data_IF_729359955056
#
_entry.id   IF_729359955056
#
_cell.length_a   1.000
_cell.length_b   1.000
_cell.length_c   1.000
_cell.angle_alpha   90.00
_cell.angle_beta   90.00
_cell.angle_gamma   90.00
#
_symmetry.space_group_name_H-M   'P 1'
#
loop_
_entity.id
_entity.type
_entity.pdbx_description
1 polymer ?
#
# COMPACT_ATOMS: atom_id res chain seq x y z
N UNK A 1 28.30 33.62 -6.29
CA UNK A 1 28.06 34.17 -4.83
C UNK A 1 26.63 33.84 -4.71
N UNK A 2 25.82 33.41 -4.24
CA UNK A 2 24.54 33.63 -4.64
C UNK A 2 24.07 34.99 -4.00
N UNK A 3 23.22 36.01 -5.49
CA UNK A 3 22.88 36.67 -5.18
C UNK A 3 21.10 36.68 -4.03
N UNK A 4 20.25 37.54 -3.05
CA UNK A 4 19.39 37.39 -2.47
C UNK A 4 18.68 38.54 -2.98
N UNK A 5 17.10 37.99 -3.60
CA UNK A 5 16.03 39.09 -4.07
C UNK A 5 15.19 38.72 -2.93
N UNK A 6 14.49 40.04 -2.37
CA UNK A 6 13.37 39.71 -1.92
C UNK A 6 12.47 40.12 -2.78
N UNK A 7 10.93 39.73 -2.83
CA UNK A 7 9.71 40.05 -3.39
C UNK A 7 8.50 40.26 -2.45
N UNK A 8 7.51 41.36 -2.75
CA UNK A 8 6.11 41.57 -1.71
C UNK A 8 5.55 40.61 -2.19
N UNK A 9 4.53 40.81 -1.63
CA UNK A 9 3.38 40.12 -1.04
C UNK A 9 2.04 40.87 -2.15
N UNK A 10 1.78 40.65 -3.51
CA UNK A 10 0.73 40.42 -4.00
C UNK A 10 0.79 40.58 -5.47
N UNK A 11 -0.47 39.88 -6.05
CA UNK A 11 -1.10 39.83 -7.75
C UNK A 11 0.10 39.32 -8.45
N UNK A 12 -0.29 38.15 -9.23
CA UNK A 12 0.11 37.45 -10.37
C UNK A 12 0.89 38.13 -11.32
N UNK A 13 2.57 38.29 -11.26
CA UNK A 13 3.29 38.89 -12.42
C UNK A 13 3.86 37.91 -12.89
N UNK A 14 4.12 38.19 -13.97
CA UNK A 14 5.08 37.24 -15.24
C UNK A 14 6.60 37.63 -14.84
N UNK A 15 7.64 37.34 -14.87
CA UNK A 15 8.79 37.15 -14.67
C UNK A 15 9.39 36.72 -15.59
N UNK A 16 10.32 38.30 -16.48
CA UNK A 16 11.24 37.98 -17.71
C UNK A 16 12.78 37.52 -16.97
N UNK A 17 13.08 36.46 -16.84
CA UNK A 17 14.39 35.99 -16.83
C UNK A 17 15.48 36.02 -18.34
N UNK A 18 16.68 36.66 -18.44
CA UNK A 18 17.31 36.82 -19.16
C UNK A 18 18.81 36.06 -19.33
N UNK A 19 18.72 35.07 -19.73
CA UNK A 19 19.74 34.01 -19.27
C UNK A 19 21.11 33.97 -20.44
N UNK A 20 22.59 34.29 -20.30
CA UNK A 20 23.40 34.66 -21.41
C UNK A 20 24.55 32.95 -20.95
N UNK A 21 24.43 32.41 -21.72
CA UNK A 21 25.49 31.12 -21.90
C UNK A 21 26.88 31.68 -22.58
N UNK A 22 28.05 31.90 -21.80
CA UNK A 22 29.57 31.60 -22.62
C UNK A 22 29.92 30.56 -22.37
N UNK A 23 30.08 29.93 -23.63
CA UNK A 23 30.78 28.52 -23.95
C UNK A 23 32.41 29.20 -23.97
N UNK A 24 33.15 28.75 -23.11
CA UNK A 24 34.60 29.17 -23.34
C UNK A 24 35.04 27.89 -24.28
N UNK A 25 35.65 28.19 -25.40
CA UNK A 25 36.30 27.28 -25.97
C UNK A 25 37.94 27.12 -25.33
N UNK A 26 37.86 25.75 -25.71
CA UNK A 26 39.14 25.51 -25.03
C UNK A 26 40.15 25.00 -26.34
N UNK A 27 41.44 26.10 -26.28
CA UNK A 27 42.36 25.83 -27.37
C UNK A 27 43.15 24.93 -27.13
N UNK A 28 42.94 23.92 -27.82
CA UNK A 28 43.83 22.87 -28.74
C UNK A 28 42.91 21.53 -29.23
N UNK A 29 42.63 21.20 -30.29
CA UNK A 29 43.01 20.04 -30.70
C UNK A 29 42.29 20.30 -31.89
N UNK A 30 42.93 20.16 -33.15
CA UNK A 30 42.54 19.75 -34.65
C UNK A 30 42.25 18.55 -34.95
N UNK A 31 41.24 18.03 -35.05
CA UNK A 31 40.80 16.99 -36.21
C UNK A 31 39.30 17.01 -35.63
N UNK A 32 38.37 16.46 -36.74
CA UNK A 32 37.18 15.93 -36.15
C UNK A 32 36.92 14.81 -35.29
N UNK A 33 36.17 15.06 -34.19
CA UNK A 33 35.49 14.39 -33.74
C UNK A 33 34.36 14.60 -33.42
N UNK A 34 33.06 13.85 -33.54
CA UNK A 34 32.03 13.82 -33.78
C UNK A 34 31.58 14.04 -32.05
N UNK A 35 31.22 14.98 -31.68
CA UNK A 35 31.03 15.11 -30.27
C UNK A 35 29.10 14.44 -30.45
N UNK A 36 29.04 13.35 -29.85
CA UNK A 36 27.89 12.84 -29.45
C UNK A 36 27.55 12.64 -28.37
N UNK A 37 27.49 13.97 -27.66
CA UNK A 37 26.89 14.15 -26.56
C UNK A 37 26.12 14.89 -26.41
N UNK A 38 24.76 15.15 -25.82
CA UNK A 38 23.90 16.06 -25.43
C UNK A 38 24.52 16.29 -23.89
N UNK A 39 24.83 17.58 -23.68
CA UNK A 39 25.07 17.87 -22.54
C UNK A 39 23.93 18.41 -22.02
N UNK A 40 23.23 17.82 -20.68
CA UNK A 40 22.21 17.91 -19.87
C UNK A 40 22.63 19.27 -19.14
N UNK A 41 22.14 20.46 -19.24
CA UNK A 41 21.87 21.54 -18.41
C UNK A 41 21.16 21.25 -16.98
N UNK A 42 21.61 21.21 -15.94
CA UNK A 42 20.35 21.41 -15.05
C UNK A 42 20.19 22.38 -14.03
N UNK A 43 19.23 22.92 -14.02
CA UNK A 43 18.77 24.22 -13.28
C UNK A 43 18.02 24.17 -12.10
N UNK A 44 18.48 24.37 -10.78
CA UNK A 44 17.01 24.92 -9.71
C UNK A 44 16.64 26.33 -9.51
N UNK A 45 15.43 26.38 -9.75
CA UNK A 45 14.57 27.50 -9.55
C UNK A 45 13.69 27.28 -8.51
N UNK A 46 14.13 28.12 -7.71
CA UNK A 46 13.59 28.56 -6.19
C UNK A 46 12.81 29.86 -6.36
N UNK A 47 11.14 29.48 -6.21
CA UNK A 47 10.03 30.42 -6.09
C UNK A 47 9.56 30.85 -4.77
N UNK A 48 9.89 31.99 -3.88
CA UNK A 48 9.05 31.79 -2.42
C UNK A 48 7.58 32.37 -2.78
N UNK A 49 6.66 31.44 -2.49
CA UNK A 49 5.62 31.84 -1.80
C UNK A 49 4.68 30.60 -1.50
N UNK A 50 4.71 30.43 -0.02
CA UNK A 50 4.24 28.81 0.57
C UNK A 50 3.77 27.40 -0.06
N UNK A 51 4.75 27.31 -0.59
CA UNK A 51 5.16 25.78 -1.35
C UNK A 51 6.34 25.55 -2.23
N UNK A 52 6.78 24.00 -1.88
CA UNK A 52 7.79 23.67 -2.63
C UNK A 52 7.79 23.33 -4.08
N UNK A 53 8.30 23.78 -5.23
CA UNK A 53 7.32 23.17 -6.61
C UNK A 53 9.09 23.41 -7.21
N UNK A 54 8.99 21.97 -7.31
CA UNK A 54 10.39 21.47 -7.80
C UNK A 54 9.60 21.36 -9.67
N UNK A 55 10.71 22.07 -10.48
CA UNK A 55 10.41 21.83 -12.38
C UNK A 55 11.61 21.32 -12.66
N UNK A 56 11.71 20.46 -13.42
CA UNK A 56 12.68 19.79 -14.39
C UNK A 56 12.11 20.50 -15.84
N UNK A 57 13.31 20.83 -16.76
CA UNK A 57 12.70 21.41 -17.91
C UNK A 57 14.00 20.32 -19.02
N UNK A 58 13.44 19.78 -20.01
CA UNK A 58 14.35 19.52 -20.57
C UNK A 58 14.55 19.81 -22.06
N UNK A 59 15.46 20.92 -22.30
CA UNK A 59 15.42 21.46 -23.54
C UNK A 59 16.53 20.66 -24.58
N UNK A 60 16.29 19.82 -25.42
CA UNK A 60 16.21 19.20 -26.66
C UNK A 60 17.07 20.44 -27.68
N UNK A 61 18.51 20.15 -28.13
CA UNK A 61 18.69 21.35 -29.20
C UNK A 61 19.19 20.51 -30.14
N UNK A 62 18.41 20.61 -31.42
CA UNK A 62 18.78 19.59 -32.52
C UNK A 62 19.83 20.30 -33.25
N UNK A 63 20.46 19.05 -33.85
CA UNK A 63 21.93 19.62 -34.86
C UNK A 63 21.41 20.54 -35.85
N UNK A 64 20.98 21.91 -36.12
CA UNK A 64 20.86 22.59 -37.28
C UNK A 64 21.60 24.40 -36.76
N UNK A 65 22.61 24.19 -36.54
CA UNK A 65 23.72 25.50 -36.61
C UNK A 65 23.25 26.12 -35.49
N UNK A 66 23.65 26.05 -34.22
CA UNK A 66 23.73 27.13 -33.24
C UNK A 66 24.86 28.09 -33.63
N UNK A 67 24.46 29.26 -34.10
CA UNK A 67 25.14 30.29 -34.01
C UNK A 67 24.56 31.63 -32.89
N UNK A 68 25.93 31.94 -32.03
CA UNK A 68 25.52 32.76 -30.62
C UNK A 68 23.79 33.54 -30.96
N UNK A 69 23.09 33.31 -29.93
CA UNK A 69 22.06 34.00 -30.29
C UNK A 69 21.72 33.47 -28.89
N UNK A 70 20.62 34.53 -28.35
CA UNK A 70 19.74 34.93 -27.08
C UNK A 70 18.28 33.77 -27.66
N UNK A 71 18.44 32.75 -26.82
CA UNK A 71 16.68 32.16 -26.41
C UNK A 71 15.72 32.83 -25.27
N UNK A 72 14.72 33.13 -26.49
CA UNK A 72 13.82 33.52 -25.37
C UNK A 72 12.53 32.36 -25.40
N UNK A 73 12.22 32.08 -23.74
CA UNK A 73 12.02 31.04 -23.32
C UNK A 73 10.40 31.77 -22.49
N UNK A 74 9.37 32.02 -23.80
CA UNK A 74 8.05 32.16 -22.70
C UNK A 74 7.49 31.08 -21.64
N UNK A 75 7.73 31.20 -20.20
CA UNK A 75 6.85 30.54 -19.27
C UNK A 75 5.81 30.82 -19.27
N UNK A 76 4.98 29.93 -19.85
CA UNK A 76 3.07 29.99 -19.40
C UNK A 76 3.12 29.09 -18.33
N UNK A 77 2.50 29.85 -16.89
CA UNK A 77 1.80 28.49 -16.37
C UNK A 77 0.18 28.63 -16.23
N UNK A 78 0.13 26.97 -16.29
CA UNK A 78 -1.20 26.30 -16.60
C UNK A 78 -1.61 26.26 -15.27
N UNK A 79 -3.04 26.78 -14.76
CA UNK A 79 -3.27 26.17 -13.18
C UNK A 79 -3.71 24.39 -13.58
N UNK A 80 -3.10 23.69 -13.56
CA UNK A 80 -2.90 21.94 -13.72
C UNK A 80 -2.40 21.71 -12.34
N UNK A 81 -2.76 20.56 -11.61
CA UNK A 81 -2.36 20.19 -11.05
C UNK A 81 -1.19 18.84 -11.51
N UNK A 82 0.32 19.10 -11.64
CA UNK A 82 1.11 18.15 -12.21
C UNK A 82 1.84 17.58 -11.05
N UNK A 83 1.96 16.45 -10.71
CA UNK A 83 3.32 15.95 -9.61
C UNK A 83 3.96 14.73 -10.02
N UNK A 84 5.11 14.97 -10.24
CA UNK A 84 5.83 13.35 -9.90
C UNK A 84 7.01 14.13 -8.79
N UNK A 85 7.76 13.03 -7.80
CA UNK A 85 9.08 12.27 -8.61
C UNK A 85 9.28 11.28 -8.66
N UNK A 86 10.73 11.28 -9.97
CA UNK A 86 10.97 9.75 -9.72
C UNK A 86 12.51 9.95 -9.10
N UNK A 87 12.93 8.72 -8.78
CA UNK A 87 14.40 8.65 -8.27
C UNK A 87 15.38 7.86 -8.83
N UNK A 88 16.29 8.18 -9.77
CA UNK A 88 16.94 7.27 -10.08
C UNK A 88 18.11 6.66 -9.27
N UNK A 89 18.60 5.01 -9.35
CA UNK A 89 18.83 4.39 -8.46
C UNK A 89 20.54 4.33 -9.01
N UNK A 90 21.33 5.12 -8.78
CA UNK A 90 22.90 4.67 -9.46
C UNK A 90 23.31 3.16 -8.10
N UNK A 91 23.42 2.15 -8.97
CA UNK A 91 24.31 1.04 -8.25
C UNK A 91 25.35 0.16 -9.25
N UNK A 92 26.97 0.71 -9.40
CA UNK A 92 27.76 -0.35 -9.75
C UNK A 92 27.90 -1.35 -9.19
N UNK A 93 27.71 -2.15 -9.83
CA UNK A 93 27.88 -4.00 -9.28
C UNK A 93 27.39 -4.71 -10.29
N UNK A 94 28.45 -5.69 -11.27
CA UNK A 94 28.39 -6.46 -11.99
C UNK A 94 28.94 -7.67 -11.35
N UNK A 95 28.30 -8.34 -10.83
CA UNK A 95 27.81 -10.30 -10.69
C UNK A 95 27.56 -10.80 -11.99
N UNK A 96 28.10 -11.18 -12.54
CA UNK A 96 27.44 -12.00 -13.42
C UNK A 96 26.76 -13.47 -13.36
N UNK A 97 25.73 -13.66 -13.00
CA UNK A 97 24.79 -14.56 -12.78
C UNK A 97 24.47 -15.48 -14.04
N UNK A 98 24.51 -16.88 -14.42
CA UNK A 98 24.70 -17.70 -15.42
C UNK A 98 22.97 -17.79 -16.03
N UNK A 99 22.79 -17.46 -16.92
CA UNK A 99 21.26 -17.93 -17.41
C UNK A 99 20.66 -19.46 -17.14
N UNK A 100 19.57 -19.60 -17.03
CA UNK A 100 18.85 -20.77 -16.46
C UNK A 100 17.29 -20.29 -17.41
N UNK A 101 16.89 -21.67 -17.50
CA UNK A 101 16.04 -21.44 -18.55
C UNK A 101 14.83 -20.68 -18.35
N UNK A 102 14.44 -19.81 -19.55
CA UNK A 102 13.43 -19.39 -20.16
C UNK A 102 12.09 -20.00 -20.32
N UNK A 103 10.98 -19.93 -19.53
CA UNK A 103 9.71 -20.89 -19.71
C UNK A 103 8.86 -20.09 -20.60
N UNK A 104 8.73 -20.82 -22.19
CA UNK A 104 8.03 -20.35 -23.20
C UNK A 104 6.79 -19.90 -23.26
N UNK A 105 5.70 -20.43 -22.31
CA UNK A 105 4.45 -20.38 -22.49
C UNK A 105 3.83 -19.18 -21.95
N UNK A 106 4.37 -18.10 -21.14
CA UNK A 106 3.85 -16.89 -21.43
C UNK A 106 4.01 -15.59 -22.14
N UNK A 107 4.97 -15.99 -23.67
CA UNK A 107 4.83 -14.77 -24.52
C UNK A 107 3.40 -14.96 -25.48
N UNK A 108 3.14 -16.30 -25.83
CA UNK A 108 2.37 -16.56 -27.00
C UNK A 108 1.08 -16.20 -26.35
N UNK A 109 0.58 -15.97 -25.13
CA UNK A 109 -1.29 -15.86 -24.78
C UNK A 109 -0.94 -14.27 -24.67
N UNK A 110 -0.12 -13.23 -24.56
CA UNK A 110 -0.14 -12.27 -24.80
C UNK A 110 0.38 -11.65 -25.86
N UNK A 111 0.52 -12.50 -27.06
CA UNK A 111 0.72 -11.96 -28.27
C UNK A 111 -0.36 -12.10 -29.21
N UNK A 112 -1.27 -13.08 -29.20
CA UNK A 112 -2.42 -12.99 -29.89
C UNK A 112 -3.50 -12.17 -29.29
N UNK A 113 -3.53 -11.01 -28.63
CA UNK A 113 -4.56 -10.30 -27.69
C UNK A 113 -4.20 -8.62 -28.66
N UNK A 114 -3.21 -8.82 -28.75
CA UNK A 114 -2.32 -6.90 -28.95
C UNK A 114 -2.88 -6.96 -30.96
N UNK A 115 -3.83 -6.22 -31.39
CA UNK A 115 -4.13 -5.59 -31.72
C UNK A 115 -5.51 -4.71 -31.85
N UNK A 116 -5.41 -4.45 -30.56
CA UNK A 116 -6.21 -2.96 -29.82
C UNK A 116 -5.23 -2.09 -29.31
N UNK A 117 -5.19 -0.94 -29.93
CA UNK A 117 -4.18 -0.06 -29.03
C UNK A 117 -4.61 0.04 -27.84
N UNK A 118 -3.84 -0.46 -26.50
CA UNK A 118 -4.08 0.20 -25.35
C UNK A 118 -3.53 1.29 -24.81
N UNK A 119 -4.88 1.73 -23.90
CA UNK A 119 -4.82 2.31 -23.18
C UNK A 119 -3.51 3.45 -22.43
N UNK A 120 -3.28 4.52 -22.26
CA UNK A 120 -2.45 4.51 -21.29
C UNK A 120 -2.40 3.89 -19.49
N UNK A 121 -3.37 4.19 -19.54
CA UNK A 121 -3.71 3.72 -17.94
C UNK A 121 -3.49 2.59 -17.95
N UNK A 122 -4.14 1.80 -18.98
CA UNK A 122 -4.40 0.46 -18.76
C UNK A 122 -1.98 -0.37 -18.90
N UNK A 123 -1.56 0.36 -19.75
CA UNK A 123 0.18 0.64 -20.01
C UNK A 123 0.71 1.12 -18.50
N UNK A 124 0.21 1.66 -17.56
CA UNK A 124 0.66 2.07 -16.27
C UNK A 124 0.52 0.70 -15.39
N UNK A 125 -0.76 0.19 -15.70
CA UNK A 125 -1.51 -0.89 -14.91
C UNK A 125 -0.69 -2.29 -14.94
N UNK A 126 -0.50 -1.94 -16.51
CA UNK A 126 0.78 -3.67 -16.92
C UNK A 126 2.12 -3.19 -16.76
N UNK A 127 2.39 -2.26 -16.19
CA UNK A 127 3.66 -2.08 -15.84
C UNK A 127 4.05 -2.39 -14.53
N UNK A 128 3.52 -2.06 -13.48
CA UNK A 128 3.07 -2.32 -12.45
C UNK A 128 3.20 -3.79 -12.04
N UNK A 129 2.18 -4.43 -12.88
CA UNK A 129 2.18 -5.91 -12.64
C UNK A 129 3.58 -6.53 -13.41
N UNK A 130 4.35 -6.22 -13.97
CA UNK A 130 5.69 -6.68 -14.78
C UNK A 130 6.62 -6.88 -13.40
N UNK A 131 6.26 -5.27 -12.95
CA UNK A 131 7.42 -5.26 -11.90
C UNK A 131 6.98 -6.02 -10.47
N UNK A 132 5.92 -6.45 -9.88
CA UNK A 132 5.97 -6.89 -9.21
C UNK A 132 6.16 -8.29 -9.53
N UNK A 133 5.78 -8.94 -10.68
CA UNK A 133 5.98 -10.49 -11.13
C UNK A 133 7.50 -10.73 -11.19
N UNK A 134 8.71 -9.44 -11.35
CA UNK A 134 9.85 -9.90 -11.91
C UNK A 134 10.42 -9.27 -10.34
N UNK A 135 10.11 -8.92 -9.54
CA UNK A 135 10.61 -8.86 -8.06
C UNK A 135 10.45 -10.07 -7.24
N UNK A 136 9.26 -10.85 -7.42
CA UNK A 136 8.31 -11.70 -6.67
C UNK A 136 9.24 -12.55 -6.60
N UNK A 137 9.87 -13.34 -5.32
CA UNK A 137 10.93 -14.46 -5.14
C UNK A 137 10.24 -15.72 -5.77
N UNK A 138 9.99 -16.29 -6.82
CA UNK A 138 9.11 -17.87 -7.11
C UNK A 138 9.04 -18.57 -6.12
N UNK A 139 9.44 -19.09 -5.30
CA UNK A 139 8.97 -19.92 -4.05
C UNK A 139 8.33 -18.76 -2.68
N UNK A 140 8.02 -17.88 -2.98
CA UNK A 140 7.20 -16.94 -2.07
C UNK A 140 5.95 -17.83 -1.21
N UNK A 141 5.89 -18.78 -0.93
CA UNK A 141 4.39 -18.93 0.03
C UNK A 141 4.94 -19.27 1.59
N UNK A 142 3.97 -18.81 1.81
CA UNK A 142 3.82 -19.01 3.30
C UNK A 142 4.40 -20.43 3.75
N UNK A 143 5.65 -21.31 3.76
CA UNK A 143 5.94 -22.23 3.75
C UNK A 143 5.87 -22.87 5.10
N UNK A 144 5.77 -23.92 5.71
CA UNK A 144 5.51 -24.30 6.69
C UNK A 144 6.40 -23.47 8.12
N UNK A 145 7.85 -23.65 7.54
CA UNK A 145 8.84 -22.54 7.72
C UNK A 145 8.64 -21.21 8.25
N UNK A 146 8.26 -20.10 7.53
CA UNK A 146 7.70 -19.25 7.62
C UNK A 146 6.86 -18.94 8.23
N UNK A 147 5.43 -20.33 8.35
CA UNK A 147 4.59 -19.63 9.55
C UNK A 147 4.92 -20.18 10.91
N UNK A 148 6.39 -20.91 10.95
CA UNK A 148 6.58 -21.56 12.37
C UNK A 148 7.51 -20.17 13.11
N UNK A 149 8.32 -19.25 12.27
CA UNK A 149 8.53 -18.26 11.95
C UNK A 149 7.80 -16.83 12.62
N UNK A 150 6.74 -16.60 11.41
CA UNK A 150 6.01 -15.52 12.35
C UNK A 150 5.17 -15.77 13.49
N UNK A 151 5.04 -17.30 14.06
CA UNK A 151 4.15 -17.66 15.10
C UNK A 151 5.24 -17.73 16.34
N UNK A 152 7.09 -17.79 15.88
CA UNK A 152 7.54 -17.61 17.09
C UNK A 152 7.71 -15.71 17.23
N UNK A 153 7.88 -15.19 16.43
CA UNK A 153 8.18 -13.83 16.37
C UNK A 153 6.81 -13.25 17.46
N UNK A 154 5.85 -13.64 16.99
CA UNK A 154 4.67 -13.40 17.91
C UNK A 154 4.59 -13.70 19.51
N UNK A 155 5.12 -15.18 19.60
CA UNK A 155 5.30 -16.04 20.68
C UNK A 155 6.19 -15.01 21.75
N UNK A 156 7.31 -14.71 21.17
CA UNK A 156 8.81 -13.87 21.77
C UNK A 156 8.31 -12.78 22.11
N UNK A 157 7.28 -11.75 21.29
CA UNK A 157 6.48 -10.54 21.50
C UNK A 157 6.02 -10.87 22.95
N UNK A 158 4.69 -11.81 23.17
CA UNK A 158 4.11 -12.52 24.09
C UNK A 158 5.00 -12.18 25.63
N UNK A 159 6.12 -13.28 25.19
CA UNK A 159 6.67 -14.07 26.17
C UNK A 159 7.34 -12.40 27.01
N UNK A 160 8.05 -11.50 25.81
CA UNK A 160 8.57 -10.43 26.59
C UNK A 160 8.34 -9.40 27.19
N UNK A 161 6.42 -9.23 26.44
CA UNK A 161 5.61 -8.23 26.81
C UNK A 161 6.48 -6.90 25.47
N UNK A 162 6.99 -7.31 24.79
CA UNK A 162 7.88 -6.77 23.26
C UNK A 162 6.09 -6.31 22.80
N UNK A 163 5.69 -4.75 22.71
CA UNK A 163 4.57 -4.78 21.29
C UNK A 163 5.34 -4.66 20.31
N UNK A 164 4.15 -5.40 19.33
CA UNK A 164 4.49 -5.68 18.32
C UNK A 164 3.01 -5.24 17.51
N UNK A 165 3.39 -5.38 16.30
CA UNK A 165 2.29 -5.34 14.93
C UNK A 165 2.19 -5.75 14.20
N UNK A 166 1.86 -6.86 13.74
CA UNK A 166 1.72 -7.64 11.99
C UNK A 166 0.19 -7.22 11.58
N UNK A 167 0.43 -6.97 9.88
CA UNK A 167 -0.76 -6.08 9.62
C UNK A 167 -0.51 -7.00 8.36
N UNK A 168 -1.04 -7.15 7.23
CA UNK A 168 -1.35 -7.73 6.16
C UNK A 168 -1.86 -7.11 5.33
N UNK A 169 -1.27 -6.60 4.00
CA UNK A 169 -2.49 -5.85 2.50
C UNK A 169 -2.56 -6.89 1.71
N UNK A 170 -4.03 -6.62 1.29
CA UNK A 170 -4.43 -7.06 0.18
C UNK A 170 -4.91 -6.22 -1.01
N UNK A 171 -5.56 -6.47 -2.36
CA UNK A 171 -5.78 -6.14 -3.31
C UNK A 171 -6.88 -4.94 -3.15
N UNK A 172 -7.55 -4.54 -1.70
CA UNK A 172 -8.03 -3.59 -1.18
C UNK A 172 -7.17 -2.28 -0.81
N UNK A 173 -6.41 -3.03 0.01
CA UNK A 173 -5.27 -1.95 0.21
C UNK A 173 -4.23 -1.09 -0.26
N UNK A 174 -3.97 -2.22 -1.75
CA UNK A 174 -3.40 -1.95 -3.09
C UNK A 174 -4.32 -0.83 -3.86
N UNK A 175 -5.38 -0.80 -3.73
CA UNK A 175 -5.94 -0.04 -4.54
C UNK A 175 -5.65 1.44 -3.72
N UNK A 176 -5.52 1.39 -2.59
CA UNK A 176 -5.81 2.82 -1.95
C UNK A 176 -4.53 3.54 -2.01
N UNK A 177 -3.32 2.56 -2.55
CA UNK A 177 -1.88 2.77 -2.34
C UNK A 177 -1.50 3.04 -3.54
N UNK A 178 -2.13 2.74 -4.31
CA UNK A 178 -2.43 3.16 -5.71
C UNK A 178 -3.24 4.73 -6.11
N UNK A 179 -3.78 4.65 -5.47
CA UNK A 179 -4.56 6.06 -5.82
C UNK A 179 -3.65 7.29 -5.12
N UNK A 180 -3.46 8.29 -6.47
CA UNK A 180 -4.98 8.21 -7.47
C UNK A 180 -4.07 8.25 -8.77
N UNK A 181 -2.34 7.57 -8.56
CA UNK A 181 -1.79 7.45 -9.69
C UNK A 181 -1.68 6.21 -10.29
N UNK A 182 -2.47 5.17 -9.94
CA UNK A 182 -2.86 3.19 -10.57
C UNK A 182 -4.40 3.47 -10.36
N UNK A 183 -5.07 4.36 -10.06
CA UNK A 183 -6.43 4.09 -9.69
C UNK A 183 -7.04 5.17 -9.29
N UNK A 184 -8.02 5.71 -10.04
CA UNK A 184 -9.15 6.86 -10.28
C UNK A 184 -9.98 6.55 -9.14
N UNK A 185 -10.52 8.11 -8.85
CA UNK A 185 -11.23 8.08 -7.78
C UNK A 185 -12.82 7.58 -7.35
N UNK A 186 -13.05 6.88 -8.90
CA UNK A 186 -13.92 6.38 -8.77
C UNK A 186 -13.97 5.08 -8.61
N UNK A 187 -12.99 4.11 -8.92
CA UNK A 187 -12.54 3.07 -8.49
C UNK A 187 -12.23 2.94 -7.41
N UNK A 188 -11.84 4.15 -6.41
CA UNK A 188 -11.68 4.22 -5.25
C UNK A 188 -13.10 4.32 -4.61
N UNK A 189 -14.24 4.85 -5.03
CA UNK A 189 -15.18 5.09 -4.45
C UNK A 189 -16.33 3.76 -4.60
N UNK A 190 -16.29 3.02 -5.16
CA UNK A 190 -16.96 1.80 -5.86
C UNK A 190 -16.01 0.97 -4.80
N UNK A 191 -15.07 0.29 -5.26
CA UNK A 191 -14.11 -1.02 -4.55
C UNK A 191 -13.94 -0.99 -3.27
N UNK A 192 -13.63 0.65 -2.87
CA UNK A 192 -12.80 0.79 -1.23
C UNK A 192 -13.89 1.20 -0.49
N UNK A 193 -14.74 2.99 -0.74
CA UNK A 193 -15.71 3.43 0.09
C UNK A 193 -16.88 3.08 0.47
N UNK A 194 -17.23 2.49 -0.64
CA UNK A 194 -18.54 2.03 -0.63
C UNK A 194 -18.96 0.82 -0.74
N UNK A 195 -17.58 -0.26 -0.69
CA UNK A 195 -17.53 -1.59 -0.43
C UNK A 195 -17.48 -1.68 0.82
N UNK A 196 -16.43 -1.01 1.63
CA UNK A 196 -16.18 -1.50 2.74
C UNK A 196 -17.09 -0.48 3.67
N UNK A 197 -17.38 0.69 3.26
CA UNK A 197 -18.13 1.38 4.67
C UNK A 197 -19.25 1.89 3.89
N UNK A 198 -20.13 1.53 3.01
CA UNK A 198 -21.17 1.80 2.31
C UNK A 198 -21.18 3.56 2.05
N UNK A 199 -22.63 3.50 1.07
CA UNK A 199 -22.96 4.89 0.61
C UNK A 199 -23.02 6.09 1.88
N UNK A 200 -23.43 5.60 2.59
CA UNK A 200 -23.12 6.68 3.91
C UNK A 200 -22.25 6.66 4.32
N UNK A 201 -20.90 6.36 4.09
CA UNK A 201 -19.85 6.89 4.17
C UNK A 201 -19.59 8.15 3.44
N UNK A 202 -20.15 8.07 2.38
CA UNK A 202 -19.64 9.40 1.42
C UNK A 202 -20.35 10.90 1.99
N UNK A 203 -21.53 10.38 2.42
CA UNK A 203 -22.73 11.79 2.95
C UNK A 203 -21.74 11.93 4.04
N UNK A 204 -20.87 11.23 4.80
CA UNK A 204 -20.49 11.77 6.24
C UNK A 204 -18.89 12.15 5.67
N UNK A 205 -18.48 11.99 4.65
CA UNK A 205 -17.41 12.75 4.13
C UNK A 205 -17.97 13.97 3.55
N UNK A 206 -18.90 13.95 2.76
CA UNK A 206 -19.29 15.33 2.22
C UNK A 206 -19.87 16.48 3.52
N UNK A 207 -20.08 15.91 4.59
CA UNK A 207 -20.16 16.95 5.98
C UNK A 207 -19.10 17.46 6.61
N UNK A 208 -17.87 16.10 6.21
CA UNK A 208 -16.44 16.62 7.23
C UNK A 208 -15.65 17.40 6.49
N UNK A 209 -15.77 16.79 4.94
CA UNK A 209 -14.88 18.28 4.38
C UNK A 209 -15.07 18.91 3.50
N UNK A 210 -15.47 20.35 3.86
CA UNK A 210 -16.03 20.97 2.54
C UNK A 210 -15.55 21.07 0.87
N UNK A 211 -13.89 21.02 1.01
CA UNK A 211 -13.82 20.60 -0.36
C UNK A 211 -12.82 19.68 -0.56
N UNK A 212 -13.34 19.33 -1.81
CA UNK A 212 -13.80 18.33 -2.26
C UNK A 212 -13.24 16.68 -1.84
N UNK A 213 -14.80 16.38 -1.07
CA UNK A 213 -14.84 15.47 0.26
C UNK A 213 -14.03 14.24 -0.14
N UNK A 214 -14.55 13.57 -1.15
CA UNK A 214 -13.99 12.15 -0.95
C UNK A 214 -12.54 12.16 -1.51
N UNK A 215 -12.14 13.37 -2.29
CA UNK A 215 -10.50 12.99 -2.20
C UNK A 215 -9.89 12.54 -1.18
N UNK A 216 -10.71 14.28 -0.02
CA UNK A 216 -9.74 14.67 1.07
C UNK A 216 -10.12 12.96 2.06
N UNK A 217 -11.39 12.97 2.11
CA UNK A 217 -11.70 11.69 2.71
C UNK A 217 -10.65 10.20 2.26
N UNK A 218 -10.35 10.17 0.89
CA UNK A 218 -9.55 9.13 0.84
C UNK A 218 -8.13 8.93 1.11
N UNK A 219 -7.33 10.50 0.77
CA UNK A 219 -6.07 10.85 1.16
C UNK A 219 -6.11 10.42 3.24
N UNK A 220 -6.75 10.93 3.01
CA UNK A 220 -6.81 10.47 4.84
C UNK A 220 -6.68 9.20 5.33
N UNK A 221 -7.56 8.38 4.42
CA UNK A 221 -7.74 6.57 4.89
C UNK A 221 -6.47 6.53 4.13
N UNK A 222 -5.92 6.76 3.18
CA UNK A 222 -4.04 6.66 2.53
C UNK A 222 -3.83 6.57 3.54
N UNK A 223 -3.24 8.01 4.06
CA UNK A 223 -2.47 8.46 4.88
C UNK A 223 -2.32 7.42 6.37
N UNK A 224 -3.84 7.31 6.73
CA UNK A 224 -4.04 6.23 8.06
C UNK A 224 -2.66 4.71 7.87
N UNK A 225 -3.50 4.42 6.58
CA UNK A 225 -2.49 3.25 6.14
C UNK A 225 -1.30 3.23 5.85
N UNK A 226 -0.68 4.24 5.07
CA UNK A 226 0.83 4.35 4.90
C UNK A 226 1.31 4.37 6.25
N UNK A 227 0.69 5.51 7.24
CA UNK A 227 1.54 4.85 8.97
C UNK A 227 1.66 3.89 9.41
N UNK A 228 0.83 2.92 9.33
CA UNK A 228 0.14 2.00 10.04
C UNK A 228 1.44 0.58 9.25
N UNK A 229 1.68 0.66 8.34
CA UNK A 229 2.66 0.32 7.17
C UNK A 229 4.57 0.78 7.37
N UNK A 230 4.09 1.93 7.66
CA UNK A 230 5.89 2.47 8.39
C UNK A 230 6.31 1.85 9.89
N UNK A 231 5.28 1.83 10.91
CA UNK A 231 5.20 1.76 11.97
C UNK A 231 5.10 -0.07 11.95
N UNK A 232 4.73 -0.92 11.55
CA UNK A 232 4.34 -2.09 11.54
C UNK A 232 5.78 -2.61 11.50
N UNK A 233 5.87 -3.94 12.64
CA UNK A 233 7.08 -4.45 12.55
C UNK A 233 6.91 -5.81 11.38
N UNK A 234 6.04 -6.56 11.26
CA UNK A 234 5.97 -7.16 10.18
C UNK A 234 5.16 -6.86 9.01
N UNK A 235 5.18 -6.89 7.90
CA UNK A 235 3.74 -6.39 6.96
C UNK A 235 3.53 -7.85 6.03
N UNK A 236 2.60 -8.47 6.09
CA UNK A 236 2.24 -9.54 5.05
C UNK A 236 1.31 -9.07 3.91
N UNK A 237 2.36 -9.15 2.87
CA UNK A 237 1.56 -8.50 1.09
C UNK A 237 1.04 -10.24 0.37
N UNK A 238 0.66 -9.59 -0.39
CA UNK A 238 0.31 -10.70 -1.72
C UNK A 238 1.37 -11.53 -2.43
N UNK A 239 0.82 -12.84 -2.27
CA UNK A 239 2.03 -13.15 -3.24
C UNK A 239 1.93 -13.36 -4.50
N UNK A 240 2.67 -14.00 -5.48
CA UNK A 240 2.98 -14.09 -6.35
C UNK A 240 1.85 -15.10 -7.61
N UNK A 241 1.11 -15.79 -6.57
CA UNK A 241 0.42 -16.87 -6.91
C UNK A 241 -1.29 -15.85 -7.36
N UNK A 242 -1.25 -15.07 -6.34
CA UNK A 242 -2.13 -14.25 -6.80
C UNK A 242 -2.35 -14.05 -7.98
N UNK A 243 -1.22 -13.50 -8.84
CA UNK A 243 -1.14 -12.62 -10.14
C UNK A 243 -1.42 -13.88 -11.29
N UNK A 244 -0.71 -15.17 -10.90
CA UNK A 244 -0.38 -16.45 -11.67
C UNK A 244 -1.72 -16.94 -12.40
N UNK A 245 -3.12 -17.06 -12.22
CA UNK A 245 -4.33 -17.64 -12.92
C UNK A 245 -4.65 -16.39 -13.97
N UNK A 246 -5.42 -17.10 -15.29
CA UNK A 246 -5.24 -16.84 -16.29
C UNK A 246 -6.12 -15.38 -16.66
N UNK A 247 -5.74 -14.27 -17.16
CA UNK A 247 -5.82 -13.15 -17.03
C UNK A 247 -7.54 -13.25 -17.31
N UNK A 248 -8.41 -13.11 -16.72
CA UNK A 248 -9.82 -12.76 -16.74
C UNK A 248 -9.78 -11.23 -16.49
N UNK A 249 -10.59 -10.17 -17.95
CA UNK A 249 -11.05 -8.82 -16.98
C UNK A 249 -11.12 -8.64 -15.87
N UNK A 250 -12.26 -9.36 -15.44
CA UNK A 250 -12.62 -8.83 -14.27
C UNK A 250 -11.63 -9.06 -12.89
N UNK A 251 -10.44 -9.22 -13.02
CA UNK A 251 -9.30 -10.17 -12.05
C UNK A 251 -7.87 -8.54 -12.21
N UNK A 252 -8.12 -8.44 -13.34
CA UNK A 252 -7.50 -7.52 -13.93
C UNK A 252 -6.57 -6.53 -12.57
N UNK A 253 -7.55 -5.82 -12.21
CA UNK A 253 -7.69 -4.47 -11.63
C UNK A 253 -7.57 -4.98 -9.80
N UNK A 254 -8.24 -6.12 -9.21
CA UNK A 254 -7.15 -6.57 -7.85
C UNK A 254 -6.42 -7.20 -8.37
N UNK A 255 -5.93 -7.88 -9.34
CA UNK A 255 -4.26 -7.90 -9.76
C UNK A 255 -3.09 -6.94 -9.62
N UNK A 256 -3.65 -5.94 -10.47
CA UNK A 256 -2.85 -4.83 -10.08
C UNK A 256 -2.49 -4.16 -8.77
N UNK A 257 -3.69 -4.33 -8.14
CA UNK A 257 -3.53 -3.78 -6.72
C UNK A 257 -2.89 -4.47 -5.87
N UNK A 258 -3.23 -5.54 -6.02
CA UNK A 258 -2.44 -6.57 -5.21
C UNK A 258 -0.89 -6.69 -5.65
N UNK A 259 -0.43 -6.51 -6.75
CA UNK A 259 0.80 -6.11 -6.97
C UNK A 259 1.10 -5.14 -6.51
N UNK A 260 0.48 -3.61 -6.49
CA UNK A 260 0.86 -2.76 -5.92
C UNK A 260 1.32 -2.84 -4.64
N UNK A 261 0.34 -3.41 -4.04
CA UNK A 261 0.52 -3.47 -2.53
C UNK A 261 1.74 -4.55 -1.88
N UNK A 262 2.11 -5.03 -3.25
CA UNK A 262 3.65 -5.83 -2.76
C UNK A 262 5.11 -5.15 -3.14
N UNK A 263 4.65 -4.17 -4.10
CA UNK A 263 5.74 -3.44 -4.46
C UNK A 263 5.52 -2.18 -3.16
N UNK A 264 4.91 -1.37 -3.12
CA UNK A 264 5.13 -0.40 -1.94
C UNK A 264 5.29 -1.14 -1.01
N UNK A 265 5.10 -2.00 -0.55
CA UNK A 265 5.12 -2.74 1.38
C UNK A 265 7.00 -3.21 1.05
N UNK A 266 7.76 -3.44 -0.45
CA UNK A 266 8.91 -3.44 -0.27
C UNK A 266 9.74 -2.62 -0.20
N UNK A 267 9.34 -1.12 -1.11
CA UNK A 267 10.14 -0.09 -0.36
C UNK A 267 10.11 1.16 0.12
N UNK A 268 8.51 0.28 1.15
CA UNK A 268 8.64 1.59 2.33
C UNK A 268 7.93 0.37 3.27
N UNK A 269 8.19 -0.51 3.97
CA UNK A 269 8.09 -1.26 5.06
C UNK A 269 9.29 -1.25 6.01
N UNK A 270 9.33 -1.12 6.69
CA UNK A 270 10.59 -0.65 7.57
C UNK A 270 11.36 -1.92 8.40
N UNK A 271 10.62 -3.23 7.88
CA UNK A 271 11.46 -4.18 9.13
C UNK A 271 11.20 -5.46 8.15
N UNK A 272 10.41 -6.65 8.40
CA UNK A 272 10.07 -7.73 8.06
C UNK A 272 9.04 -7.91 6.94
N UNK A 273 9.21 -8.60 5.75
CA UNK A 273 8.07 -8.76 4.29
C UNK A 273 8.13 -10.25 4.93
N UNK A 274 6.71 -10.82 4.74
CA UNK A 274 6.37 -12.17 5.08
C UNK A 274 5.39 -12.13 3.85
N UNK A 275 5.92 -12.86 2.80
CA UNK A 275 4.42 -12.60 0.75
C UNK A 275 3.77 -13.50 0.92
N UNK A 276 2.43 -13.62 2.18
CA UNK A 276 1.74 -13.82 2.02
C UNK A 276 0.15 -13.51 3.15
N UNK A 277 -0.87 -12.84 2.22
CA UNK A 277 -2.00 -11.94 2.73
C UNK A 277 -2.29 -12.90 3.57
N UNK A 278 -2.71 -14.57 3.02
CA UNK A 278 -3.11 -15.41 3.77
C UNK A 278 -2.58 -16.53 4.87
N UNK A 279 -1.27 -15.67 5.41
CA UNK A 279 -0.78 -16.12 6.38
C UNK A 279 -1.48 -16.92 7.35
N UNK A 280 -1.98 -16.17 8.12
CA UNK A 280 -3.12 -16.19 9.44
C UNK A 280 -3.88 -17.34 9.12
N UNK A 281 -4.89 -17.39 8.25
CA UNK A 281 -5.20 -18.89 7.65
C UNK A 281 -4.00 -20.03 7.35
N UNK A 282 -2.98 -19.79 7.17
CA UNK A 282 -2.32 -21.19 6.89
C UNK A 282 -1.65 -21.61 8.53
N UNK A 283 -1.57 -19.94 9.22
CA UNK A 283 -1.30 -20.74 10.80
C UNK A 283 -1.95 -21.60 11.45
N UNK A 284 -3.49 -21.55 11.09
CA UNK A 284 -4.95 -22.14 11.87
C UNK A 284 -4.97 -23.13 11.01
N UNK A 285 -4.70 -23.98 10.20
CA UNK A 285 -4.60 -24.66 9.25
C UNK A 285 -3.89 -25.97 10.11
N UNK A 286 -2.39 -24.90 10.13
CA UNK A 286 -1.16 -25.55 10.62
C UNK A 286 -1.08 -25.91 12.06
N UNK A 287 -2.28 -25.55 13.12
CA UNK A 287 -2.23 -25.52 14.53
C UNK A 287 -1.45 -24.65 15.12
N UNK A 288 -0.81 -23.70 14.61
CA UNK A 288 -0.02 -22.75 15.06
C UNK A 288 -0.70 -21.66 15.60
N UNK A 289 -1.65 -21.48 15.30
CA UNK A 289 -2.47 -19.97 16.35
C UNK A 289 -2.89 -20.21 17.77
N UNK A 290 -3.35 -21.44 17.95
CA UNK A 290 -3.25 -22.13 19.17
C UNK A 290 -2.43 -21.46 20.58
N UNK A 291 -1.07 -21.93 20.65
CA UNK A 291 0.05 -21.93 21.03
C UNK A 291 -0.44 -20.12 21.51
N UNK A 292 -0.17 -19.19 20.60
CA UNK A 292 -0.21 -17.87 20.34
C UNK A 292 -1.36 -17.15 21.49
N UNK A 293 -2.44 -18.29 21.11
CA UNK A 293 -3.74 -17.57 21.84
C UNK A 293 -3.63 -18.07 23.25
N UNK A 294 -3.26 -19.15 24.05
CA UNK A 294 -2.97 -20.01 24.88
C UNK A 294 -1.69 -18.99 25.92
N UNK A 295 -0.50 -18.60 24.99
CA UNK A 295 0.42 -17.61 25.92
C UNK A 295 0.19 -16.43 25.83
N UNK A 296 -1.27 -16.08 25.72
CA UNK A 296 -1.77 -14.56 25.98
C UNK A 296 -2.51 -14.15 27.42
N UNK A 297 -2.46 -13.75 28.12
CA UNK A 297 -2.96 -13.34 29.40
C UNK A 297 -4.21 -12.85 29.15
N UNK A 298 -4.23 -11.77 28.40
CA UNK A 298 -5.57 -11.02 27.97
C UNK A 298 -5.66 -10.84 26.45
N UNK A 299 -6.83 -11.41 25.73
CA UNK A 299 -7.08 -10.93 24.55
C UNK A 299 -8.14 -10.15 24.14
N UNK A 300 -8.19 -9.19 23.39
CA UNK A 300 -9.04 -8.18 23.00
C UNK A 300 -9.29 -8.54 21.28
N UNK A 301 -10.66 -9.03 21.06
CA UNK A 301 -11.04 -8.57 19.54
C UNK A 301 -11.91 -7.86 19.17
N UNK A 302 -11.10 -6.84 18.21
CA UNK A 302 -11.85 -5.89 17.51
C UNK A 302 -12.23 -6.42 16.24
N UNK A 303 -13.72 -6.57 16.13
CA UNK A 303 -14.43 -7.29 15.02
C UNK A 303 -16.13 -6.80 15.35
N UNK A 304 -16.56 -7.14 13.99
CA UNK A 304 -18.11 -6.28 13.78
C UNK A 304 -18.67 -7.42 14.38
N UNK A 305 -18.39 -8.87 15.28
CA UNK A 305 -19.58 -9.01 16.01
C UNK A 305 -18.64 -10.32 17.04
N UNK A 306 -18.73 -10.66 18.35
CA UNK A 306 -17.83 -11.47 19.16
C UNK A 306 -17.79 -12.68 18.66
N UNK A 307 -16.84 -12.96 19.07
CA UNK A 307 -15.73 -14.53 19.03
C UNK A 307 -15.99 -15.08 20.21
N UNK A 308 -15.97 -14.31 21.16
CA UNK A 308 -15.59 -14.65 22.78
C UNK A 308 -15.75 -15.75 23.67
N UNK A 309 -17.18 -16.23 23.09
CA UNK A 309 -17.92 -17.61 23.54
C UNK A 309 -16.80 -18.43 22.79
N UNK A 310 -17.13 -19.01 21.43
CA UNK A 310 -16.12 -19.61 20.73
C UNK A 310 -14.44 -19.81 21.32
N UNK A 311 -13.88 -18.79 21.43
CA UNK A 311 -12.41 -18.64 21.67
C UNK A 311 -12.38 -19.38 23.36
N UNK A 312 -13.08 -19.24 24.37
CA UNK A 312 -13.43 -19.74 25.50
C UNK A 312 -13.72 -21.39 25.34
N UNK A 313 -14.47 -21.60 24.63
CA UNK A 313 -15.32 -23.14 24.63
C UNK A 313 -14.50 -23.73 23.89
N UNK A 314 -13.17 -22.89 22.94
CA UNK A 314 -12.60 -24.20 21.83
C UNK A 314 -11.34 -24.17 22.58
N UNK A 315 -10.48 -23.06 23.30
CA UNK A 315 -9.17 -22.49 23.63
C UNK A 315 -9.20 -22.84 25.15
N UNK A 316 -10.22 -22.33 26.14
CA UNK A 316 -9.99 -21.92 27.83
C UNK A 316 -9.57 -21.07 28.03
N UNK A 317 -10.03 -19.90 26.88
CA UNK A 317 -9.20 -18.59 27.72
C UNK A 317 -10.15 -18.02 27.90
N UNK A 318 -9.93 -17.30 29.43
CA UNK A 318 -11.18 -16.86 30.53
C UNK A 318 -10.94 -15.23 29.56
N UNK A 319 -9.89 -14.40 29.84
CA UNK A 319 -9.60 -13.04 29.71
C UNK A 319 -9.78 -12.76 28.43
N UNK A 320 -11.15 -12.28 27.59
CA UNK A 320 -11.78 -12.16 26.46
C UNK A 320 -12.75 -10.55 26.54
N UNK A 321 -12.24 -9.67 25.60
CA UNK A 321 -12.78 -8.47 25.22
C UNK A 321 -13.01 -8.27 24.05
N UNK A 322 -13.96 -7.86 24.28
CA UNK A 322 -14.63 -7.61 22.73
C UNK A 322 -14.82 -5.84 22.11
N UNK A 323 -14.20 -5.17 21.04
CA UNK A 323 -14.27 -3.82 20.93
C UNK A 323 -15.13 -3.88 19.44
N UNK A 324 -16.47 -4.27 19.58
CA UNK A 324 -17.48 -3.98 18.47
C UNK A 324 -17.52 -2.87 17.12
N UNK A 325 -16.84 -3.51 15.83
CA UNK A 325 -16.59 -2.51 14.99
C UNK A 325 -17.90 -2.59 14.25
N UNK A 326 -18.24 -0.97 13.32
CA UNK A 326 -19.51 -1.35 11.96
C UNK A 326 -18.91 -2.77 11.11
N UNK A 327 -19.89 -3.75 11.09
CA UNK A 327 -19.35 -4.55 9.88
C UNK A 327 -19.52 -4.17 8.66
N UNK A 328 -19.22 -4.96 7.60
CA UNK A 328 -18.70 -4.69 6.18
C UNK A 328 -20.47 -4.47 5.46
N UNK A 329 -20.45 -3.27 4.86
CA UNK A 329 -21.64 -2.65 4.36
C UNK A 329 -22.29 -3.63 2.94
N UNK A 330 -21.18 -4.01 2.06
CA UNK A 330 -21.75 -5.00 1.34
C UNK A 330 -22.30 -6.59 2.02
N UNK A 331 -22.49 -6.85 2.42
CA UNK A 331 -22.68 -8.25 3.36
C UNK A 331 -23.29 -8.01 4.38
N UNK A 332 -23.16 -7.40 5.16
CA UNK A 332 -23.78 -7.46 6.69
C UNK A 332 -24.89 -5.93 6.73
N UNK A 333 -24.96 -5.54 5.70
CA UNK A 333 -25.93 -4.25 5.26
C UNK A 333 -26.05 -3.30 7.15
N UNK A 334 -25.12 -2.99 7.33
CA UNK A 334 -24.72 -1.83 8.17
C UNK A 334 -25.32 -0.41 8.62
N UNK A 335 -26.41 -0.29 9.52
CA UNK A 335 -26.36 1.07 9.96
C UNK A 335 -25.76 2.62 10.05
N UNK A 336 -24.47 2.15 10.52
CA UNK A 336 -23.49 2.90 10.90
C UNK A 336 -22.42 2.94 9.94
N UNK A 337 -21.53 3.85 9.08
CA UNK A 337 -20.52 3.79 8.20
C UNK A 337 -19.33 3.81 9.62
N UNK A 338 -18.41 3.04 9.31
CA UNK A 338 -17.22 2.65 10.03
C UNK A 338 -15.88 3.94 9.93
N UNK A 339 -16.04 4.46 8.71
CA UNK A 339 -15.38 5.84 8.50
C UNK A 339 -16.20 6.43 8.03
N UNK A 340 -16.20 7.95 8.16
CA UNK A 340 -14.84 8.78 8.62
C UNK A 340 -14.83 9.28 9.78
N UNK A 341 -15.81 8.76 10.45
CA UNK A 341 -16.24 9.16 12.30
C UNK A 341 -16.10 8.09 13.03
N UNK A 342 -16.72 7.07 13.05
CA UNK A 342 -16.72 5.77 14.20
C UNK A 342 -15.27 4.87 14.15
N UNK A 343 -14.42 5.11 13.91
CA UNK A 343 -13.34 4.71 13.63
C UNK A 343 -12.43 5.44 15.01
N UNK A 344 -12.78 6.69 14.98
CA UNK A 344 -11.81 7.18 16.19
C UNK A 344 -12.63 7.10 17.71
N UNK A 345 -13.80 7.17 17.56
CA UNK A 345 -14.34 6.21 18.66
C UNK A 345 -13.37 5.27 19.36
N UNK A 346 -13.68 4.12 18.27
CA UNK A 346 -13.36 2.60 18.80
C UNK A 346 -11.28 3.00 18.77
N UNK A 347 -11.14 4.04 18.33
CA UNK A 347 -9.61 3.67 18.54
C UNK A 347 -9.05 4.40 20.06
N UNK A 348 -10.24 4.59 20.63
CA UNK A 348 -9.58 5.47 21.90
C UNK A 348 -10.65 4.13 23.04
N UNK A 349 -11.13 3.15 22.35
CA UNK A 349 -11.42 1.75 23.71
C UNK A 349 -10.53 1.06 23.18
N UNK A 350 -9.71 1.19 22.20
CA UNK A 350 -8.20 0.57 22.61
C UNK A 350 -7.57 0.66 23.78
N UNK A 351 -7.39 -0.18 24.02
CA UNK A 351 -6.69 0.28 25.80
C UNK A 351 -5.44 -1.10 26.47
N UNK A 352 -4.41 -1.18 27.02
CA UNK A 352 -3.59 -2.57 26.71
C UNK A 352 -4.15 -2.75 28.23
N UNK A 353 -4.23 -3.40 28.52
CA UNK A 353 -4.62 -4.54 30.18
C UNK A 353 -3.39 -5.19 30.83
N UNK A 354 -2.46 -5.50 29.93
CA UNK A 354 -0.97 -6.25 30.72
C UNK A 354 -0.27 -6.07 29.06
N UNK A 355 0.87 -6.85 29.39
CA UNK A 355 2.00 -6.77 28.71
C UNK A 355 1.80 -7.93 27.36
N UNK A 356 0.99 -8.78 28.24
CA UNK A 356 1.07 -10.34 27.38
C UNK A 356 -0.64 -9.92 26.30
N UNK A 357 -1.01 -8.55 26.07
CA UNK A 357 -2.29 -8.36 25.94
C UNK A 357 -2.06 -8.89 24.40
N UNK A 358 -2.91 -9.74 23.96
CA UNK A 358 -2.70 -9.78 22.46
C UNK A 358 -4.54 -9.15 21.78
N UNK A 359 -4.18 -8.39 20.96
CA UNK A 359 -5.29 -7.58 19.98
C UNK A 359 -5.41 -8.47 18.49
N UNK A 360 -6.91 -9.13 18.25
CA UNK A 360 -7.14 -9.73 17.12
C UNK A 360 -8.24 -9.24 16.18
N UNK A 361 -7.45 -8.28 15.01
CA UNK A 361 -7.79 -7.67 14.58
C UNK A 361 -8.83 -8.03 13.27
N UNK A 362 -9.85 -7.83 13.08
CA UNK A 362 -10.68 -7.89 11.76
C UNK A 362 -11.30 -6.91 11.18
N UNK A 363 -10.76 -5.95 10.46
CA UNK A 363 -11.66 -4.58 10.10
C UNK A 363 -11.31 -4.00 8.95
N UNK A 364 -10.63 -4.64 8.22
CA UNK A 364 -10.70 -4.21 6.74
C UNK A 364 -9.42 -3.17 6.73
N UNK A 365 -9.66 -2.28 5.70
CA UNK A 365 -8.99 -1.14 5.67
C UNK A 365 -8.30 -0.66 7.05
N UNK A 366 -9.35 -0.18 8.18
CA UNK A 366 -8.92 0.53 9.13
C UNK A 366 -8.05 -0.46 10.34
N UNK A 367 -7.91 -1.79 10.20
CA UNK A 367 -7.42 -3.01 10.89
C UNK A 367 -5.92 -2.48 10.99
N UNK A 368 -5.33 -1.87 10.35
CA UNK A 368 -3.92 -1.68 9.93
C UNK A 368 -3.67 -0.87 11.21
N UNK A 369 -4.29 0.55 10.61
CA UNK A 369 -4.40 1.17 11.92
C UNK A 369 -4.64 0.99 13.21
N UNK A 370 -5.84 0.43 13.40
CA UNK A 370 -6.28 -0.48 14.96
C UNK A 370 -4.89 -0.86 15.61
N UNK A 371 -4.28 -2.11 14.59
CA UNK A 371 -3.35 -2.80 14.79
C UNK A 371 -1.84 -1.63 15.43
N UNK A 372 -1.56 -0.34 14.55
CA UNK A 372 -0.93 0.64 14.89
C UNK A 372 -0.85 1.33 16.08
N UNK A 373 -2.49 1.44 16.81
CA UNK A 373 -2.68 2.10 17.57
C UNK A 373 -2.68 1.10 19.24
N UNK A 374 -2.57 -0.14 19.02
CA UNK A 374 -2.83 -1.26 19.76
C UNK A 374 -1.35 -0.97 20.23
N UNK A 375 -0.08 -1.53 19.37
CA UNK A 375 1.26 -1.45 19.75
C UNK A 375 1.42 0.02 20.12
N UNK A 376 1.10 1.20 19.45
CA UNK A 376 2.00 2.11 20.36
C UNK A 376 1.20 2.94 22.12
N UNK A 377 0.26 1.87 22.00
CA UNK A 377 -0.22 1.99 23.72
C UNK A 377 0.36 0.41 24.22
N UNK A 378 1.54 -0.34 23.99
CA UNK A 378 2.33 -1.20 24.55
C UNK A 378 1.71 -2.76 24.12
N UNK A 379 0.47 -2.93 23.38
CA UNK A 379 0.26 -4.43 23.27
C UNK A 379 0.79 -4.85 22.19
N UNK A 380 0.40 -5.81 21.80
CA UNK A 380 0.42 -6.70 20.91
C UNK A 380 -0.79 -7.21 19.40
N UNK A 381 -0.26 -6.78 18.66
CA UNK A 381 -1.34 -6.37 17.55
C UNK A 381 -1.57 -7.43 16.22
N UNK A 382 -2.44 -8.49 15.81
CA UNK A 382 -2.59 -9.46 14.60
C UNK A 382 -3.57 -8.98 13.81
N UNK A 383 -3.27 -8.72 12.08
CA UNK A 383 -4.93 -8.53 11.30
C UNK A 383 -4.90 -9.65 10.86
N UNK A 384 -5.80 -10.53 11.80
CA UNK A 384 -6.50 -11.84 11.12
C UNK A 384 -7.18 -11.57 10.45
N UNK A 385 -8.32 -10.43 9.51
CA UNK A 385 -8.99 -10.45 8.93
C UNK A 385 -9.78 -11.18 8.46
N UNK A 386 -10.36 -11.86 7.36
CA UNK A 386 -11.41 -12.90 6.56
C UNK A 386 -11.07 -14.11 7.70
N UNK A 387 -9.84 -14.97 8.45
CA UNK A 387 -9.69 -15.80 9.24
C UNK A 387 -10.84 -15.55 10.27
N UNK A 388 -11.05 -14.48 11.53
CA UNK A 388 -12.34 -14.47 12.06
C UNK A 388 -13.38 -14.82 11.13
N UNK A 389 -14.14 -14.31 10.14
CA UNK A 389 -15.18 -14.75 9.55
C UNK A 389 -15.48 -16.16 9.26
N UNK A 390 -14.36 -16.90 8.93
CA UNK A 390 -14.59 -18.61 8.94
C UNK A 390 -14.33 -18.93 10.68
N UNK A 391 -14.05 -17.95 11.11
CA UNK A 391 -14.24 -18.81 12.71
C UNK A 391 -15.84 -18.91 13.67
N UNK A 392 -16.46 -17.57 13.52
CA UNK A 392 -17.78 -17.55 13.33
C UNK A 392 -18.86 -18.16 12.18
N UNK A 393 -18.42 -18.15 11.29
CA UNK A 393 -19.28 -19.15 9.97
C UNK A 393 -20.00 -18.02 9.56
N UNK A 394 -19.40 -16.32 9.39
CA UNK A 394 -20.07 -15.66 9.08
C UNK A 394 -18.77 -14.74 7.58
N UNK A 395 -19.69 -15.00 6.56
CA UNK A 395 -18.45 -14.44 5.57
C UNK A 395 -18.78 -14.65 4.06
N UNK A 396 -18.20 -14.24 3.48
CA UNK A 396 -19.16 -14.20 1.85
C UNK A 396 -18.65 -15.69 1.65
N UNK A 397 -19.15 -16.30 0.13
CA UNK A 397 -19.63 -17.66 -0.18
C UNK A 397 -18.09 -17.80 -0.62
N UNK A 398 -17.70 -17.53 -1.45
CA UNK A 398 -16.04 -16.55 -2.00
C UNK A 398 -14.61 -16.86 -1.15
N UNK A 399 -15.19 -16.09 -0.03
CA UNK A 399 -14.35 -16.09 0.82
C UNK A 399 -14.23 -17.36 1.74
N UNK A 400 -13.15 -17.72 2.53
CA UNK A 400 -12.37 -18.90 3.33
C UNK A 400 -13.95 -19.48 4.30
N UNK A 401 -15.46 -18.59 3.84
CA UNK A 401 -16.15 -19.23 5.34
C UNK A 401 -16.81 -20.28 4.32
N UNK A 402 -16.76 -20.78 3.21
CA UNK A 402 -17.24 -21.86 3.22
C UNK A 402 -16.45 -23.51 3.23
N UNK A 403 -14.85 -23.40 3.75
CA UNK A 403 -13.99 -24.02 3.81
C UNK A 403 -14.12 -24.70 5.38
N UNK A 404 -14.82 -24.28 6.03
CA UNK A 404 -15.70 -25.54 7.47
C UNK A 404 -14.72 -25.26 8.70
N UNK A 405 -13.63 -24.15 8.42
CA UNK A 405 -12.43 -23.65 10.18
C UNK A 405 -13.50 -22.74 11.15
N UNK A 406 -15.08 -23.55 11.11
CA UNK A 406 -15.68 -23.11 12.36
C UNK A 406 -14.90 -23.46 13.36
N UNK A 407 -14.72 -22.26 14.35
CA UNK A 407 -14.17 -23.05 16.11
C UNK A 407 -15.73 -23.29 16.58
N UNK A 408 -15.69 -25.15 16.25
CA UNK A 408 -16.97 -25.88 16.73
C UNK A 408 -16.57 -25.35 18.66
N UNK A 409 -17.70 -25.26 19.14
CA UNK A 409 -18.23 -25.84 20.00
C UNK A 409 -17.83 -27.58 20.40
N UNK A 410 -16.90 -27.29 21.17
CA UNK A 410 -16.89 -29.08 21.62
C UNK A 410 -18.16 -29.24 22.50
N UNK A 411 -19.51 -29.43 21.86
CA UNK A 411 -20.68 -29.68 22.72
C UNK A 411 -19.93 -31.40 23.18
N UNK A 412 -19.60 -31.20 24.66
CA UNK A 412 -19.57 -32.48 25.03
C UNK A 412 -20.77 -33.99 24.51
N UNK A 413 -20.32 -34.68 23.93
CA UNK A 413 -21.03 -35.99 23.79
C UNK A 413 -20.09 -36.42 22.58
N UNK A 414 -18.64 -37.44 22.71
CA UNK A 414 -18.50 -38.16 22.14
C UNK A 414 -17.65 -39.06 23.76
#
# INVERSE_FOLDING_TARGET
MPYNIQIPRTTSKRFKCTLELKIAQSSSINKWAQISKSETVIFEIFISSKGFFQATFEISLSQRECREGTVDLELTFHDHPIYYPSTSIHGNGLQSFSALPYSPNYSENLTKAILTPISYEDSKKIAVLNAALSSSPPHAFSSPQICSQLQQVILDAIDTGKPLSVIRLGDGEGRLLGFPHIFDINEIVSECLNYQFGKKCLKMLAKKYPYQPTISGTFYLKNLLEESIKTADIVCAPSIIRFNDPICEKLFNPRVAAAYANLYTRVFAARTFVPDTFIFLRLHKLGLIEPILKASEFITVISHTSASKQLRDTYGIENIDHIQIPGHSTFMRTSKPHYPIMYRKIQRKINVKSKKHLFLVSAGYLGKHYCKVAKSKGGIAIDIGSLFDSWIGIGRRDAIAREGFRLKTLSKEA
#
